data_IF_105811779843
#
_entry.id   IF_105811779843
#
_cell.length_a   1.000
_cell.length_b   1.000
_cell.length_c   1.000
_cell.angle_alpha   90.00
_cell.angle_beta   90.00
_cell.angle_gamma   90.00
#
_symmetry.space_group_name_H-M   'P 1'
#
loop_
_entity.id
_entity.type
_entity.pdbx_description
1 polymer ?
#
# COMPACT_ATOMS: atom_id res chain seq x y z
N UNK A 1 11.92 2.33 -29.01
CA UNK A 1 12.92 1.80 -28.07
C UNK A 1 12.83 2.14 -26.85
N UNK A 2 13.04 1.33 -25.55
CA UNK A 2 13.06 1.37 -24.40
C UNK A 2 12.19 2.45 -23.64
N UNK A 3 10.92 1.92 -23.29
CA UNK A 3 10.62 2.34 -22.05
C UNK A 3 10.39 0.98 -21.15
N UNK A 4 12.38 1.02 -20.54
CA UNK A 4 12.63 0.47 -19.88
C UNK A 4 11.92 0.91 -18.43
N UNK A 5 10.63 -0.28 -17.82
CA UNK A 5 10.38 0.31 -16.72
C UNK A 5 11.08 0.68 -15.16
N UNK A 6 11.14 1.93 -15.55
CA UNK A 6 12.37 2.44 -14.04
C UNK A 6 12.48 1.38 -12.55
N UNK A 7 11.24 1.22 -12.82
CA UNK A 7 10.82 0.54 -11.24
C UNK A 7 10.12 -0.68 -11.56
N UNK A 8 10.87 -1.91 -11.04
CA UNK A 8 10.46 -3.52 -11.69
C UNK A 8 9.69 -3.93 -10.61
N UNK A 9 9.84 -3.54 -8.65
CA UNK A 9 9.03 -3.27 -7.66
C UNK A 9 8.76 -2.25 -7.17
N UNK A 10 7.26 -2.75 -6.10
CA UNK A 10 7.17 -1.36 -5.54
C UNK A 10 6.69 -1.84 -4.61
N UNK A 11 6.41 -1.22 -3.09
CA UNK A 11 6.60 -1.84 -1.76
C UNK A 11 5.87 -0.58 -1.52
N UNK A 12 4.40 -0.98 -0.80
CA UNK A 12 3.54 0.21 -0.41
C UNK A 12 3.16 -0.30 1.55
N UNK A 13 3.82 0.46 2.07
CA UNK A 13 3.21 0.59 3.95
C UNK A 13 2.35 1.35 4.13
N UNK A 14 1.28 0.64 4.53
CA UNK A 14 0.55 1.34 5.87
C UNK A 14 -0.18 2.34 4.57
N UNK A 15 -0.54 2.67 3.54
CA UNK A 15 -0.80 3.72 2.51
C UNK A 15 -2.27 4.20 3.16
N UNK A 16 -2.73 5.41 2.56
CA UNK A 16 -4.09 5.98 2.33
C UNK A 16 -4.09 6.42 0.95
N UNK A 17 -4.86 5.82 0.06
CA UNK A 17 -5.09 6.14 -1.00
C UNK A 17 -6.37 7.20 -1.65
N UNK A 18 -6.86 6.56 -0.77
CA UNK A 18 -8.63 7.32 -1.37
C UNK A 18 -8.69 8.41 0.05
N UNK A 19 -8.62 9.72 -0.89
CA UNK A 19 -8.42 11.03 0.12
C UNK A 19 -10.22 11.49 0.78
N UNK A 20 -11.17 10.92 0.33
CA UNK A 20 -12.87 11.13 0.22
C UNK A 20 -12.62 11.41 1.91
N UNK A 21 -12.52 9.83 2.59
CA UNK A 21 -12.84 9.72 3.70
C UNK A 21 -12.06 11.11 5.03
N UNK A 22 -11.38 11.24 4.51
CA UNK A 22 -10.28 12.07 5.10
C UNK A 22 -11.33 13.69 5.54
N UNK A 23 -11.85 14.14 4.69
CA UNK A 23 -12.27 15.75 4.27
C UNK A 23 -13.09 16.28 5.44
N UNK A 24 -13.89 15.07 7.02
CA UNK A 24 -14.41 15.46 8.14
C UNK A 24 -13.23 14.97 8.63
N UNK A 25 -12.22 15.09 8.52
CA UNK A 25 -11.38 14.71 9.85
C UNK A 25 -10.73 16.00 10.25
N UNK A 26 -9.98 15.73 11.42
CA UNK A 26 -8.96 16.70 11.86
C UNK A 26 -7.72 16.78 10.55
N UNK A 27 -7.62 15.46 9.76
CA UNK A 27 -6.27 15.62 9.30
C UNK A 27 -7.04 16.35 7.75
N UNK A 28 -8.43 16.08 7.66
CA UNK A 28 -8.27 17.06 5.95
C UNK A 28 -9.14 18.76 6.58
N UNK A 29 -9.35 18.92 7.72
CA UNK A 29 -9.80 20.48 8.18
C UNK A 29 -8.14 20.86 8.18
N UNK A 30 -7.29 20.53 8.51
CA UNK A 30 -5.81 20.96 8.79
C UNK A 30 -4.82 21.46 7.42
N UNK A 31 -5.88 20.82 6.92
CA UNK A 31 -5.05 20.66 5.32
C UNK A 31 -6.05 21.49 4.36
N UNK A 32 -7.28 21.91 4.55
CA UNK A 32 -8.42 22.77 4.46
C UNK A 32 -8.50 21.97 2.85
N UNK A 33 -8.42 19.96 2.50
CA UNK A 33 -8.50 19.39 1.66
C UNK A 33 -10.03 19.53 1.55
N UNK A 34 -10.63 20.19 0.07
CA UNK A 34 -11.84 20.02 -0.03
C UNK A 34 -12.39 18.88 -1.30
N UNK A 35 -13.38 18.65 -1.72
CA UNK A 35 -13.98 17.57 -2.95
C UNK A 35 -13.42 17.47 -4.13
N UNK A 36 -12.96 18.21 -4.51
CA UNK A 36 -12.60 18.40 -6.21
C UNK A 36 -10.66 18.01 -6.03
N UNK A 37 -10.27 18.06 -4.45
CA UNK A 37 -8.41 17.81 -4.44
C UNK A 37 -8.95 16.25 -4.42
N UNK A 38 -9.38 16.13 -3.37
CA UNK A 38 -9.60 14.67 -2.92
C UNK A 38 -10.29 13.43 -3.83
N UNK A 39 -10.76 13.97 -4.63
CA UNK A 39 -11.04 13.35 -5.87
C UNK A 39 -9.70 13.23 -6.97
N UNK A 40 -9.41 14.11 -7.47
CA UNK A 40 -8.43 14.08 -8.30
C UNK A 40 -7.35 14.15 -7.25
N UNK A 41 -7.01 13.86 -6.13
CA UNK A 41 -5.57 13.17 -6.11
C UNK A 41 -5.46 12.18 -5.28
N UNK A 42 -6.54 11.06 -5.16
CA UNK A 42 -7.22 9.75 -4.96
C UNK A 42 -6.11 8.79 -5.63
N UNK A 43 -5.60 8.08 -5.46
CA UNK A 43 -5.26 6.67 -6.26
C UNK A 43 -6.14 5.62 -5.89
N UNK A 44 -6.66 5.27 -7.44
CA UNK A 44 -8.08 4.48 -7.46
C UNK A 44 -7.86 3.24 -7.56
N UNK A 45 -6.62 3.02 -8.25
CA UNK A 45 -5.88 1.92 -9.49
C UNK A 45 -4.47 2.44 -9.33
N UNK A 46 -3.59 1.16 -9.66
CA UNK A 46 -2.04 1.17 -9.79
C UNK A 46 -2.07 1.01 -11.36
N UNK A 47 -2.95 1.93 -12.53
CA UNK A 47 -2.77 0.84 -13.92
C UNK A 47 -2.08 0.95 -14.56
N UNK A 48 -1.21 2.12 -14.26
CA UNK A 48 -0.51 3.02 -15.08
C UNK A 48 0.94 2.58 -15.00
N UNK A 49 1.13 1.47 -13.68
CA UNK A 49 2.33 0.86 -13.25
C UNK A 49 2.41 -0.47 -14.06
N UNK A 50 3.66 -0.59 -14.21
CA UNK A 50 4.11 -2.36 -14.82
C UNK A 50 5.32 -2.73 -13.58
N UNK A 51 4.67 -2.78 -12.58
CA UNK A 51 5.80 -3.08 -11.52
C UNK A 51 5.31 -4.66 -10.86
N UNK A 52 5.85 -5.39 -10.40
CA UNK A 52 5.00 -6.20 -9.34
C UNK A 52 5.00 -5.29 -7.80
N UNK A 53 3.52 -5.72 -7.06
CA UNK A 53 3.28 -5.13 -6.00
C UNK A 53 3.68 -5.73 -4.77
N UNK A 54 3.70 -5.20 -3.85
CA UNK A 54 3.80 -5.42 -2.77
C UNK A 54 2.83 -4.48 -1.52
N UNK A 55 2.00 -4.98 -0.78
CA UNK A 55 1.41 -4.17 0.18
C UNK A 55 1.31 -4.85 1.22
N UNK A 56 2.34 -3.62 2.23
CA UNK A 56 1.77 -4.32 3.94
C UNK A 56 1.22 -3.37 4.93
N UNK A 57 0.63 -3.88 5.45
CA UNK A 57 -0.27 -3.00 6.69
C UNK A 57 -0.06 -4.16 7.84
N UNK A 58 -0.35 -2.84 9.29
CA UNK A 58 -0.21 -3.93 10.54
C UNK A 58 -1.45 -4.22 10.49
N UNK A 59 -1.52 -5.82 11.81
CA UNK A 59 -2.73 -5.70 12.22
C UNK A 59 -3.57 -5.05 12.94
N UNK A 60 -2.84 -3.98 13.86
CA UNK A 60 -3.13 -3.02 14.76
C UNK A 60 -3.35 -1.86 14.15
N UNK A 61 -3.18 -1.89 13.07
CA UNK A 61 -3.27 -0.60 12.48
C UNK A 61 -5.11 -0.21 12.51
N UNK A 62 -5.31 0.78 12.14
CA UNK A 62 -6.73 1.73 12.23
C UNK A 62 -7.70 0.65 10.93
N UNK A 63 -9.26 0.78 10.85
CA UNK A 63 -9.65 0.09 9.84
C UNK A 63 -9.86 -0.02 8.75
N UNK A 64 -9.52 1.52 8.43
CA UNK A 64 -9.16 2.77 7.06
C UNK A 64 -7.83 1.73 6.40
N UNK A 65 -6.56 1.92 7.29
CA UNK A 65 -5.75 1.62 6.38
C UNK A 65 -5.68 0.06 5.69
N UNK A 66 -6.15 -0.87 6.76
CA UNK A 66 -6.20 -2.39 6.37
C UNK A 66 -7.46 -2.35 4.62
N UNK A 67 -8.80 -1.46 5.19
CA UNK A 67 -9.59 -1.23 3.84
C UNK A 67 -9.37 -1.16 3.07
N UNK A 68 -7.87 0.32 2.95
CA UNK A 68 -7.95 1.16 1.66
C UNK A 68 -6.33 0.41 0.83
N UNK A 69 -6.11 -0.62 2.08
CA UNK A 69 -4.69 -1.52 1.33
C UNK A 69 -4.88 -2.10 0.46
N UNK A 70 -6.43 -3.38 1.04
CA UNK A 70 -6.70 -4.33 -0.01
C UNK A 70 -7.66 -4.06 -0.65
N UNK A 71 -8.51 -2.86 -1.09
CA UNK A 71 -8.55 -2.17 -2.18
C UNK A 71 -8.03 -1.93 -3.47
N UNK A 72 -7.04 -1.32 -3.04
CA UNK A 72 -5.74 -1.28 -3.94
C UNK A 72 -4.77 -2.39 -4.44
N UNK A 73 -5.18 -3.58 -3.45
CA UNK A 73 -4.49 -5.08 -3.84
C UNK A 73 -5.39 -5.82 -5.21
N UNK A 74 -6.92 -5.23 -4.39
CA UNK A 74 -7.96 -6.28 -5.42
C UNK A 74 -7.90 -5.27 -6.83
N UNK A 75 -7.77 -4.04 -6.97
CA UNK A 75 -7.98 -3.70 -8.01
C UNK A 75 -6.21 -3.98 -8.80
N UNK A 76 -5.03 -4.23 -8.61
CA UNK A 76 -3.92 -4.38 -8.97
C UNK A 76 -4.28 -6.01 -9.51
N UNK A 77 -4.94 -6.59 -8.67
CA UNK A 77 -4.97 -8.28 -9.12
C UNK A 77 -6.01 -8.00 -10.23
N UNK A 78 -7.39 -7.63 -10.08
CA UNK A 78 -7.88 -7.53 -11.36
C UNK A 78 -7.27 -7.45 -12.70
N UNK A 79 -6.24 -6.58 -12.89
CA UNK A 79 -6.15 -6.02 -13.76
C UNK A 79 -4.86 -7.02 -14.48
N UNK A 80 -4.14 -7.35 -13.31
CA UNK A 80 -3.14 -8.20 -13.55
C UNK A 80 -3.00 -9.73 -13.13
N UNK A 81 -3.41 -10.47 -13.67
CA UNK A 81 -4.59 -11.36 -13.93
C UNK A 81 -3.37 -12.51 -12.82
N UNK A 82 -1.82 -12.47 -13.16
CA UNK A 82 -0.72 -13.30 -13.08
C UNK A 82 -0.56 -13.18 -11.45
N UNK A 83 -0.88 -12.55 -10.54
CA UNK A 83 -0.91 -12.96 -8.87
C UNK A 83 -2.31 -12.87 -8.13
N UNK A 84 -2.13 -13.35 -7.38
CA UNK A 84 -3.34 -14.28 -6.43
C UNK A 84 -3.03 -12.86 -5.16
N UNK A 85 -3.80 -12.46 -4.48
CA UNK A 85 -4.20 -11.05 -3.49
C UNK A 85 -3.14 -11.75 -2.39
N UNK A 86 -3.15 -12.70 -1.88
CA UNK A 86 -2.27 -12.94 -0.61
C UNK A 86 -0.98 -13.05 -1.15
N UNK A 87 -0.34 -12.86 -2.76
CA UNK A 87 0.99 -12.69 -2.77
C UNK A 87 1.48 -11.12 -2.29
N UNK A 88 0.07 -10.35 -2.89
CA UNK A 88 0.62 -9.11 -2.93
C UNK A 88 0.46 -8.26 -1.95
N UNK A 89 -0.49 -8.37 -0.94
CA UNK A 89 -1.37 -8.19 0.26
C UNK A 89 -1.05 -8.81 1.35
N UNK A 90 -0.16 -7.97 2.45
CA UNK A 90 -0.19 -9.03 3.53
C UNK A 90 -0.11 -7.79 4.71
N UNK A 91 -0.90 -8.71 6.14
CA UNK A 91 -1.34 -8.05 7.14
C UNK A 91 -0.20 -8.52 8.10
N UNK A 92 0.49 -7.49 8.69
CA UNK A 92 1.51 -8.18 9.53
C UNK A 92 1.33 -8.11 11.18
N UNK A 93 1.53 -9.09 11.86
CA UNK A 93 0.69 -9.63 13.08
C UNK A 93 1.12 -8.06 14.38
N UNK A 94 0.80 -7.81 15.07
CA UNK A 94 1.56 -6.91 16.21
C UNK A 94 2.19 -5.52 15.88
N UNK A 95 1.69 -5.48 14.66
CA UNK A 95 2.17 -4.07 14.01
C UNK A 95 1.44 -2.92 14.10
N UNK A 96 1.52 -1.40 14.88
CA UNK A 96 0.99 -0.49 14.23
C UNK A 96 1.33 0.25 13.28
N UNK A 97 1.03 1.59 12.82
CA UNK A 97 1.23 2.38 11.92
C UNK A 97 3.27 2.36 12.31
N UNK A 98 3.48 2.47 13.09
CA UNK A 98 5.16 3.18 13.40
C UNK A 98 5.54 2.25 13.58
N UNK A 99 5.13 1.14 14.26
CA UNK A 99 6.02 -0.10 14.91
C UNK A 99 6.71 -0.80 13.18
N UNK A 100 5.84 -1.26 12.11
CA UNK A 100 5.81 -1.72 11.09
C UNK A 100 6.72 -1.35 10.53
N UNK A 101 7.29 0.02 10.42
CA UNK A 101 8.67 0.78 9.63
C UNK A 101 9.62 0.88 10.66
N UNK A 102 9.31 0.78 12.01
CA UNK A 102 10.44 0.84 12.87
C UNK A 102 11.21 -0.53 12.30
N UNK A 103 10.23 -1.88 12.76
CA UNK A 103 10.57 -3.15 12.63
C UNK A 103 11.22 -3.58 11.60
N UNK A 104 11.58 -2.62 10.11
CA UNK A 104 12.32 -3.02 8.98
C UNK A 104 13.95 -3.17 9.23
N UNK A 105 14.33 -2.88 10.38
CA UNK A 105 15.82 -2.78 10.96
C UNK A 105 16.20 -3.91 11.39
N UNK A 106 15.08 -4.80 12.28
CA UNK A 106 15.17 -6.25 12.39
C UNK A 106 15.65 -7.00 11.30
N UNK A 107 16.24 -8.00 11.14
CA UNK A 107 16.30 -8.65 9.90
C UNK A 107 15.40 -10.52 10.67
N UNK A 108 15.01 -10.50 11.52
CA UNK A 108 14.22 -11.10 12.04
C UNK A 108 12.61 -11.12 12.29
N UNK A 109 12.25 -9.68 12.11
CA UNK A 109 10.90 -9.04 12.17
C UNK A 109 10.58 -9.93 10.52
N UNK A 110 8.43 -9.81 11.13
CA UNK A 110 8.10 -10.12 10.25
C UNK A 110 7.89 -9.81 8.91
N UNK A 111 8.00 -8.16 9.06
CA UNK A 111 7.95 -7.10 8.38
C UNK A 111 9.27 -7.28 6.92
N UNK A 112 9.92 -7.37 7.91
CA UNK A 112 11.36 -7.74 7.11
C UNK A 112 11.67 -8.49 6.09
N UNK A 113 10.86 -9.88 6.64
CA UNK A 113 11.14 -10.92 5.88
C UNK A 113 10.10 -11.19 4.57
N UNK A 114 8.50 -10.51 4.96
CA UNK A 114 7.98 -10.31 3.79
C UNK A 114 9.15 -9.26 3.09
N UNK A 115 9.38 -8.48 3.62
CA UNK A 115 10.14 -7.50 2.33
C UNK A 115 11.47 -8.24 1.58
N UNK A 116 12.01 -8.73 2.27
CA UNK A 116 13.04 -9.50 1.88
C UNK A 116 12.50 -10.48 0.53
N UNK A 117 11.56 -11.48 1.12
CA UNK A 117 11.15 -12.62 0.08
C UNK A 117 10.69 -11.96 -0.90
N UNK A 118 9.86 -10.45 -0.81
CA UNK A 118 9.46 -10.37 -2.18
C UNK A 118 10.39 -9.64 -2.75
N UNK A 119 11.51 -8.86 -2.12
CA UNK A 119 12.68 -8.15 -2.90
C UNK A 119 13.68 -9.10 -3.85
N UNK A 120 13.93 -9.87 -3.43
CA UNK A 120 14.85 -11.22 -3.82
C UNK A 120 14.13 -12.54 -4.40
N UNK A 121 12.18 -12.36 -4.88
CA UNK A 121 11.84 -13.22 -5.46
C UNK A 121 12.64 -12.83 -6.74
N UNK A 122 12.99 -13.80 -8.05
CA UNK A 122 13.65 -13.46 -9.41
C UNK A 122 12.09 -13.70 -10.23
#
# INVERSE_FOLDING_TARGET
MKDAHRYQKIVLFSGIYNLRPLLDTYIGKAINLNLAEAEALSVVSLDKIAAELLIVVGSDESPKFKEQSQYIAEKYVEKYHAMNISDCYKIIPGEDHFTLVTSLADKNSTATKELLRFMLQK
#
